data_IF_897747823469
#
_entry.id   IF_897747823469
#
_cell.length_a   1.000
_cell.length_b   1.000
_cell.length_c   1.000
_cell.angle_alpha   90.00
_cell.angle_beta   90.00
_cell.angle_gamma   90.00
#
_symmetry.space_group_name_H-M   'P 1'
#
loop_
_entity.id
_entity.type
_entity.pdbx_description
1 polymer ?
2 non-polymer ?
3 non-polymer ?
4 water ?
#
# COMPACT_ATOMS: atom_id res chain seq x y z
N UNK A 1 -7.64 5.22 -22.10
CA UNK A 1 -6.63 4.13 -22.05
C UNK A 1 -7.22 2.89 -21.38
N UNK A 2 -6.74 1.71 -21.80
CA UNK A 2 -7.25 0.46 -21.22
C UNK A 2 -6.83 0.39 -19.76
N UNK A 3 -5.57 0.73 -19.48
CA UNK A 3 -5.05 0.77 -18.11
C UNK A 3 -5.30 2.19 -17.60
N UNK A 4 -6.39 2.36 -16.86
CA UNK A 4 -6.70 3.66 -16.33
C UNK A 4 -6.37 3.80 -14.83
N UNK A 5 -6.25 2.68 -14.12
CA UNK A 5 -5.97 2.68 -12.66
C UNK A 5 -4.86 1.69 -12.27
N UNK A 6 -4.16 2.00 -11.17
CA UNK A 6 -3.14 1.12 -10.62
C UNK A 6 -3.55 0.87 -9.17
N UNK A 7 -3.81 -0.39 -8.81
CA UNK A 7 -4.12 -0.68 -7.42
C UNK A 7 -2.74 -0.79 -6.77
N UNK A 8 -2.34 0.24 -6.03
CA UNK A 8 -1.03 0.20 -5.38
C UNK A 8 -0.92 -0.66 -4.12
N UNK A 9 -1.95 -1.46 -3.82
CA UNK A 9 -1.83 -2.27 -2.59
C UNK A 9 -2.88 -3.38 -2.62
N UNK A 10 -2.50 -4.56 -3.11
CA UNK A 10 -3.42 -5.67 -3.14
C UNK A 10 -2.66 -6.93 -2.75
N UNK A 11 -3.17 -7.65 -1.74
CA UNK A 11 -2.53 -8.87 -1.26
C UNK A 11 -3.01 -10.00 -2.17
N UNK A 12 -2.53 -9.92 -3.40
CA UNK A 12 -2.93 -10.85 -4.46
C UNK A 12 -2.44 -12.30 -4.31
N UNK A 13 -1.60 -12.57 -3.32
CA UNK A 13 -1.09 -13.92 -3.10
C UNK A 13 -1.96 -14.67 -2.09
N UNK A 14 -2.98 -14.00 -1.58
CA UNK A 14 -3.92 -14.63 -0.64
C UNK A 14 -5.24 -14.95 -1.34
N UNK A 15 -6.11 -15.74 -0.66
CA UNK A 15 -7.44 -16.10 -1.20
C UNK A 15 -8.25 -14.80 -1.25
N UNK A 16 -9.20 -14.67 -2.19
CA UNK A 16 -9.64 -15.59 -3.23
C UNK A 16 -8.83 -15.58 -4.53
N UNK A 17 -7.74 -14.81 -4.58
CA UNK A 17 -6.96 -14.70 -5.82
C UNK A 17 -5.99 -15.85 -6.09
N UNK A 18 -5.50 -16.44 -5.02
CA UNK A 18 -4.52 -17.52 -5.12
C UNK A 18 -5.18 -18.67 -5.87
N UNK A 19 -4.55 -19.13 -6.95
CA UNK A 19 -5.11 -20.22 -7.75
C UNK A 19 -6.15 -19.76 -8.74
N UNK A 20 -6.49 -18.48 -8.74
CA UNK A 20 -7.49 -17.95 -9.66
C UNK A 20 -6.95 -16.65 -10.24
N UNK A 21 -5.62 -16.58 -10.38
CA UNK A 21 -4.93 -15.40 -10.90
C UNK A 21 -5.39 -14.93 -12.27
N UNK A 22 -5.59 -15.85 -13.21
CA UNK A 22 -6.02 -15.46 -14.56
C UNK A 22 -7.34 -14.71 -14.59
N UNK A 23 -8.36 -15.32 -14.00
CA UNK A 23 -9.68 -14.71 -13.95
C UNK A 23 -9.63 -13.40 -13.18
N UNK A 24 -8.90 -13.40 -12.06
CA UNK A 24 -8.81 -12.21 -11.22
C UNK A 24 -8.14 -11.04 -11.96
N UNK A 25 -7.06 -11.31 -12.66
CA UNK A 25 -6.41 -10.24 -13.41
C UNK A 25 -7.31 -9.74 -14.53
N UNK A 26 -8.11 -10.62 -15.15
CA UNK A 26 -9.00 -10.14 -16.23
C UNK A 26 -10.13 -9.28 -15.63
N UNK A 27 -10.66 -9.68 -14.48
CA UNK A 27 -11.71 -8.88 -13.85
C UNK A 27 -11.16 -7.50 -13.50
N UNK A 28 -9.90 -7.45 -13.06
CA UNK A 28 -9.26 -6.19 -12.71
C UNK A 28 -9.06 -5.37 -13.97
N UNK A 29 -8.53 -6.00 -15.00
CA UNK A 29 -8.27 -5.26 -16.24
C UNK A 29 -9.54 -4.68 -16.86
N UNK A 30 -10.59 -5.48 -16.97
CA UNK A 30 -11.80 -4.96 -17.57
C UNK A 30 -12.33 -3.75 -16.80
N UNK A 31 -12.01 -3.64 -15.51
CA UNK A 31 -12.47 -2.50 -14.72
C UNK A 31 -11.53 -1.32 -14.92
N UNK A 32 -10.46 -1.55 -15.68
CA UNK A 32 -9.49 -0.50 -15.91
C UNK A 32 -8.28 -0.58 -14.98
N UNK A 33 -8.24 -1.58 -14.10
CA UNK A 33 -7.11 -1.74 -13.19
C UNK A 33 -6.05 -2.55 -13.94
N UNK A 34 -5.09 -1.84 -14.51
CA UNK A 34 -4.07 -2.47 -15.35
C UNK A 34 -2.82 -3.02 -14.71
N UNK A 35 -2.47 -2.50 -13.53
CA UNK A 35 -1.30 -2.99 -12.79
C UNK A 35 -1.69 -3.05 -11.33
N UNK A 36 -1.05 -3.97 -10.61
CA UNK A 36 -1.34 -4.14 -9.19
C UNK A 36 -0.01 -4.35 -8.46
N UNK A 37 0.20 -3.65 -7.36
CA UNK A 37 1.41 -3.82 -6.55
C UNK A 37 1.04 -4.73 -5.38
N UNK A 38 1.81 -5.81 -5.23
CA UNK A 38 1.59 -6.85 -4.21
C UNK A 38 2.64 -6.78 -3.11
N UNK A 39 2.27 -6.26 -1.94
CA UNK A 39 3.25 -6.18 -0.85
C UNK A 39 3.26 -7.46 -0.02
N UNK A 40 4.43 -7.98 0.31
CA UNK A 40 4.47 -9.23 1.10
C UNK A 40 4.16 -8.93 2.55
N UNK A 41 3.91 -10.00 3.33
CA UNK A 41 3.58 -9.89 4.75
C UNK A 41 4.60 -10.55 5.66
N UNK A 42 5.36 -11.49 5.11
CA UNK A 42 6.33 -12.23 5.90
C UNK A 42 7.26 -13.00 4.99
N UNK A 43 8.43 -13.36 5.51
CA UNK A 43 9.46 -14.02 4.72
C UNK A 43 9.00 -15.32 4.06
N UNK A 44 8.14 -16.06 4.74
CA UNK A 44 7.66 -17.29 4.15
C UNK A 44 6.88 -17.07 2.85
N UNK A 45 6.34 -15.85 2.67
CA UNK A 45 5.61 -15.53 1.44
C UNK A 45 6.46 -14.80 0.38
N UNK A 46 7.75 -14.56 0.65
CA UNK A 46 8.58 -13.84 -0.36
C UNK A 46 8.62 -14.55 -1.73
N UNK A 47 8.81 -15.86 -1.70
CA UNK A 47 8.88 -16.62 -2.94
C UNK A 47 7.62 -16.50 -3.79
N UNK A 48 6.45 -16.67 -3.18
CA UNK A 48 5.22 -16.60 -3.94
C UNK A 48 4.89 -15.17 -4.48
N UNK A 49 5.32 -14.14 -3.74
CA UNK A 49 5.07 -12.77 -4.19
C UNK A 49 6.05 -12.49 -5.34
N UNK A 50 7.29 -12.93 -5.20
CA UNK A 50 8.26 -12.71 -6.27
C UNK A 50 7.81 -13.47 -7.52
N UNK A 51 7.29 -14.69 -7.34
CA UNK A 51 6.84 -15.48 -8.50
C UNK A 51 5.69 -14.76 -9.20
N UNK A 52 4.77 -14.16 -8.44
CA UNK A 52 3.67 -13.43 -9.06
C UNK A 52 4.23 -12.31 -9.92
N UNK A 53 5.17 -11.53 -9.38
CA UNK A 53 5.72 -10.41 -10.15
C UNK A 53 6.52 -10.86 -11.35
N UNK A 54 7.21 -11.98 -11.24
CA UNK A 54 8.00 -12.43 -12.36
C UNK A 54 7.15 -13.10 -13.45
N UNK A 55 6.04 -13.74 -13.06
CA UNK A 55 5.19 -14.45 -14.03
C UNK A 55 4.02 -13.69 -14.67
N UNK A 56 3.58 -12.58 -14.06
CA UNK A 56 2.44 -11.83 -14.62
C UNK A 56 2.84 -10.40 -14.92
N UNK A 57 2.74 -9.99 -16.17
CA UNK A 57 3.12 -8.62 -16.53
C UNK A 57 2.49 -7.54 -15.65
N UNK A 58 1.20 -7.64 -15.32
CA UNK A 58 0.59 -6.60 -14.49
C UNK A 58 0.99 -6.51 -13.03
N UNK A 59 1.66 -7.53 -12.50
CA UNK A 59 1.95 -7.51 -11.08
C UNK A 59 3.36 -7.08 -10.69
N UNK A 60 3.44 -6.22 -9.70
CA UNK A 60 4.71 -5.75 -9.23
C UNK A 60 4.74 -6.12 -7.78
N UNK A 61 5.92 -6.15 -7.19
CA UNK A 61 6.01 -6.58 -5.81
C UNK A 61 6.76 -5.66 -4.85
N UNK A 62 6.51 -5.88 -3.54
CA UNK A 62 7.22 -5.22 -2.47
C UNK A 62 7.48 -6.39 -1.48
N UNK A 63 8.65 -6.38 -0.84
CA UNK A 63 9.04 -7.40 0.12
C UNK A 63 9.27 -6.70 1.44
N UNK A 64 8.77 -7.32 2.50
CA UNK A 64 8.89 -6.72 3.80
C UNK A 64 8.13 -7.58 4.79
N UNK A 65 8.21 -7.18 6.05
CA UNK A 65 7.61 -7.93 7.15
C UNK A 65 6.53 -7.07 7.85
N UNK A 66 5.27 -7.50 7.70
CA UNK A 66 4.06 -6.83 8.20
C UNK A 66 3.93 -6.90 9.72
N UNK A 67 3.57 -5.77 10.36
CA UNK A 67 3.44 -5.79 11.84
C UNK A 67 2.38 -6.77 12.33
N UNK A 68 1.41 -7.05 11.46
CA UNK A 68 0.33 -7.97 11.84
C UNK A 68 0.82 -9.40 11.95
N UNK A 69 1.98 -9.69 11.38
CA UNK A 69 2.58 -11.01 11.43
C UNK A 69 3.84 -11.00 12.31
N UNK A 70 3.89 -10.08 13.27
CA UNK A 70 5.08 -9.93 14.12
C UNK A 70 5.60 -11.24 14.71
N UNK A 71 4.69 -12.11 15.11
CA UNK A 71 5.10 -13.36 15.73
C UNK A 71 5.91 -14.27 14.83
N UNK A 72 5.82 -14.06 13.51
CA UNK A 72 6.54 -14.87 12.55
C UNK A 72 7.90 -14.31 12.15
N UNK A 73 8.19 -13.06 12.51
CA UNK A 73 9.45 -12.44 12.09
C UNK A 73 10.61 -12.66 13.02
N UNK A 74 11.68 -13.21 12.46
CA UNK A 74 12.92 -13.51 13.21
C UNK A 74 14.08 -12.82 12.54
N UNK A 75 15.28 -12.94 13.13
CA UNK A 75 16.46 -12.33 12.52
C UNK A 75 16.68 -13.03 11.18
N UNK A 76 16.26 -14.29 11.07
CA UNK A 76 16.38 -14.99 9.80
C UNK A 76 15.44 -14.33 8.78
N UNK A 77 14.24 -13.94 9.20
CA UNK A 77 13.32 -13.25 8.27
C UNK A 77 13.98 -11.97 7.74
N UNK A 78 14.67 -11.24 8.61
CA UNK A 78 15.29 -10.00 8.17
C UNK A 78 16.48 -10.28 7.27
N UNK A 79 17.22 -11.34 7.55
CA UNK A 79 18.35 -11.65 6.70
C UNK A 79 17.80 -12.05 5.32
N UNK A 80 16.68 -12.77 5.30
CA UNK A 80 16.11 -13.17 4.01
C UNK A 80 15.66 -11.97 3.19
N UNK A 81 15.10 -10.99 3.87
CA UNK A 81 14.66 -9.74 3.21
C UNK A 81 15.89 -9.04 2.59
N UNK A 82 16.95 -8.87 3.38
CA UNK A 82 18.14 -8.23 2.87
C UNK A 82 18.75 -8.98 1.68
N UNK A 83 18.89 -10.30 1.80
CA UNK A 83 19.45 -11.06 0.66
C UNK A 83 18.56 -10.97 -0.57
N UNK A 84 17.24 -10.98 -0.36
CA UNK A 84 16.34 -10.89 -1.50
C UNK A 84 16.52 -9.55 -2.17
N UNK A 85 16.54 -8.49 -1.38
CA UNK A 85 16.71 -7.14 -1.92
C UNK A 85 18.06 -7.00 -2.67
N UNK A 86 19.12 -7.59 -2.10
CA UNK A 86 20.47 -7.55 -2.70
C UNK A 86 20.46 -8.12 -4.12
N UNK A 87 19.67 -9.16 -4.33
CA UNK A 87 19.57 -9.78 -5.64
C UNK A 87 18.69 -8.97 -6.58
N UNK A 88 17.99 -7.98 -6.02
CA UNK A 88 17.08 -7.07 -6.71
C UNK A 88 16.21 -7.66 -7.82
N UNK A 89 15.14 -8.37 -7.44
CA UNK A 89 14.22 -8.99 -8.41
C UNK A 89 13.78 -8.12 -9.59
N UNK A 90 13.82 -6.79 -9.43
CA UNK A 90 13.47 -5.82 -10.52
C UNK A 90 12.04 -5.32 -10.62
N UNK A 91 11.06 -6.22 -10.59
CA UNK A 91 9.69 -5.76 -10.57
C UNK A 91 9.36 -5.57 -9.10
N UNK A 92 10.40 -5.65 -8.27
CA UNK A 92 10.23 -5.40 -6.84
C UNK A 92 10.41 -3.89 -6.79
N UNK A 93 9.40 -3.17 -6.34
CA UNK A 93 9.50 -1.73 -6.37
C UNK A 93 9.54 -1.01 -5.05
N UNK A 94 9.47 -1.75 -3.95
CA UNK A 94 9.46 -1.12 -2.64
C UNK A 94 9.74 -2.15 -1.57
N UNK A 95 10.08 -1.65 -0.39
CA UNK A 95 10.29 -2.47 0.79
C UNK A 95 8.91 -2.32 1.34
N UNK A 96 8.21 -3.42 1.29
CA UNK A 96 6.87 -3.32 1.68
C UNK A 96 6.09 -4.54 1.94
N UNK A 97 5.32 -3.96 2.84
CA UNK A 97 4.30 -3.90 3.82
C UNK A 97 4.99 -4.03 5.14
N UNK A 98 5.40 -2.86 5.62
CA UNK A 98 6.07 -2.74 6.92
C UNK A 98 5.26 -1.64 7.61
N UNK A 99 5.44 -1.50 8.92
CA UNK A 99 4.72 -0.45 9.61
C UNK A 99 4.43 -0.82 11.06
N UNK A 100 3.39 -0.19 11.60
CA UNK A 100 3.00 -0.36 12.98
C UNK A 100 1.50 -0.55 13.09
N UNK A 101 1.05 -1.20 14.16
CA UNK A 101 -0.38 -1.45 14.30
C UNK A 101 -0.62 -1.65 15.79
N UNK A 102 -1.40 -0.77 16.42
CA UNK A 102 -1.63 -0.90 17.85
C UNK A 102 -2.86 -1.70 18.23
N UNK A 103 -3.36 -2.50 17.31
CA UNK A 103 -4.53 -3.32 17.59
C UNK A 103 -4.10 -4.54 18.41
N UNK A 104 -4.93 -4.92 19.38
CA UNK A 104 -4.63 -6.09 20.19
C UNK A 104 -4.34 -5.80 21.64
N UNK A 105 -4.52 -6.81 22.50
CA UNK A 105 -4.23 -6.59 23.92
C UNK A 105 -2.74 -6.44 24.17
N UNK A 106 -1.91 -7.02 23.31
CA UNK A 106 -0.47 -6.82 23.48
C UNK A 106 0.22 -6.81 22.14
N UNK A 107 0.21 -5.65 21.51
CA UNK A 107 0.82 -5.44 20.20
C UNK A 107 2.36 -5.51 20.16
N UNK A 108 3.01 -5.62 21.31
CA UNK A 108 4.48 -5.68 21.35
C UNK A 108 5.03 -4.50 20.53
N UNK A 109 4.55 -3.33 20.89
CA UNK A 109 4.88 -2.08 20.18
C UNK A 109 6.37 -1.72 20.09
N UNK A 110 7.13 -1.96 21.15
CA UNK A 110 8.58 -1.65 21.09
C UNK A 110 9.25 -2.54 20.04
N UNK A 111 8.94 -3.84 20.03
CA UNK A 111 9.53 -4.71 19.03
C UNK A 111 9.02 -4.31 17.63
N UNK A 112 7.75 -3.88 17.51
CA UNK A 112 7.27 -3.45 16.18
C UNK A 112 8.14 -2.31 15.67
N UNK A 113 8.44 -1.36 16.56
CA UNK A 113 9.26 -0.22 16.13
C UNK A 113 10.69 -0.59 15.79
N UNK A 114 11.26 -1.53 16.53
CA UNK A 114 12.64 -1.92 16.19
C UNK A 114 12.62 -2.56 14.80
N UNK A 115 11.62 -3.41 14.58
CA UNK A 115 11.53 -4.11 13.31
C UNK A 115 11.29 -3.14 12.15
N UNK A 116 10.43 -2.16 12.37
CA UNK A 116 10.21 -1.16 11.33
C UNK A 116 11.54 -0.44 11.01
N UNK A 117 12.28 -0.03 12.03
CA UNK A 117 13.52 0.69 11.72
C UNK A 117 14.54 -0.17 11.00
N UNK A 118 14.59 -1.49 11.30
CA UNK A 118 15.52 -2.37 10.60
C UNK A 118 15.18 -2.38 9.11
N UNK A 119 13.89 -2.33 8.80
CA UNK A 119 13.49 -2.36 7.39
C UNK A 119 13.63 -1.00 6.75
N UNK A 120 13.50 0.06 7.53
CA UNK A 120 13.68 1.40 6.98
C UNK A 120 15.16 1.51 6.60
N UNK A 121 16.05 0.89 7.37
CA UNK A 121 17.46 0.94 7.04
C UNK A 121 17.71 0.21 5.71
N UNK A 122 17.01 -0.90 5.47
CA UNK A 122 17.18 -1.64 4.22
C UNK A 122 16.67 -0.85 3.01
N UNK A 123 15.55 -0.15 3.18
CA UNK A 123 15.01 0.64 2.09
C UNK A 123 16.04 1.72 1.74
N UNK A 124 16.69 2.29 2.76
CA UNK A 124 17.71 3.31 2.48
C UNK A 124 18.90 2.72 1.77
N UNK A 125 19.35 1.56 2.25
CA UNK A 125 20.51 0.90 1.65
C UNK A 125 20.29 0.55 0.18
N UNK A 126 19.10 0.06 -0.13
CA UNK A 126 18.81 -0.35 -1.49
C UNK A 126 18.09 0.69 -2.33
N UNK A 127 17.93 1.89 -1.77
CA UNK A 127 17.32 3.04 -2.45
C UNK A 127 15.91 2.70 -2.94
N UNK A 128 15.03 2.31 -2.02
CA UNK A 128 13.65 1.95 -2.38
C UNK A 128 12.65 2.67 -1.52
N UNK A 129 11.45 2.94 -2.06
CA UNK A 129 10.42 3.60 -1.26
C UNK A 129 9.81 2.49 -0.39
N UNK A 130 9.00 2.87 0.61
CA UNK A 130 8.35 1.89 1.48
C UNK A 130 6.84 1.98 1.39
N UNK A 131 6.19 0.84 1.60
CA UNK A 131 4.73 0.75 1.61
C UNK A 131 4.44 0.52 3.08
N UNK A 132 3.77 1.49 3.67
CA UNK A 132 3.51 1.48 5.09
C UNK A 132 2.10 1.24 5.53
N UNK A 133 2.01 0.47 6.62
CA UNK A 133 0.77 0.12 7.31
C UNK A 133 0.81 0.92 8.60
N UNK A 134 -0.31 1.55 8.96
CA UNK A 134 -0.38 2.33 10.18
C UNK A 134 -1.80 2.27 10.69
N UNK A 135 -1.97 1.72 11.89
CA UNK A 135 -3.31 1.64 12.42
C UNK A 135 -3.21 2.11 13.87
N UNK A 136 -3.72 3.32 14.11
CA UNK A 136 -3.69 3.94 15.42
C UNK A 136 -2.27 4.27 15.85
N UNK A 137 -1.37 4.41 14.88
CA UNK A 137 0.05 4.66 15.12
C UNK A 137 0.58 5.79 14.23
N UNK A 138 -0.30 6.65 13.71
CA UNK A 138 0.19 7.69 12.79
C UNK A 138 1.26 8.65 13.36
N UNK A 139 1.06 9.11 14.58
CA UNK A 139 2.00 10.03 15.20
C UNK A 139 3.37 9.39 15.39
N UNK A 140 3.39 8.17 15.92
CA UNK A 140 4.64 7.46 16.15
C UNK A 140 5.32 7.14 14.84
N UNK A 141 4.54 6.70 13.84
CA UNK A 141 5.13 6.37 12.55
C UNK A 141 5.76 7.62 11.97
N UNK A 142 5.05 8.74 12.04
CA UNK A 142 5.61 10.00 11.52
C UNK A 142 6.91 10.38 12.24
N UNK A 143 6.97 10.12 13.55
CA UNK A 143 8.18 10.44 14.30
C UNK A 143 9.38 9.68 13.74
N UNK A 144 9.21 8.39 13.44
CA UNK A 144 10.28 7.56 12.86
C UNK A 144 10.60 8.02 11.44
N UNK A 145 9.57 8.28 10.61
CA UNK A 145 9.87 8.72 9.23
C UNK A 145 10.68 10.01 9.22
N UNK A 146 10.28 10.95 10.07
CA UNK A 146 11.02 12.20 10.12
C UNK A 146 12.49 11.93 10.49
N UNK A 147 12.71 11.12 11.51
CA UNK A 147 14.08 10.82 11.95
C UNK A 147 14.96 10.11 10.95
N UNK A 148 14.41 9.10 10.28
CA UNK A 148 15.24 8.32 9.39
C UNK A 148 15.41 8.84 7.98
N UNK A 149 14.60 9.82 7.61
CA UNK A 149 14.73 10.53 6.34
C UNK A 149 15.10 9.66 5.14
N UNK A 150 14.14 8.89 4.67
CA UNK A 150 14.36 8.02 3.52
C UNK A 150 14.25 8.87 2.27
N UNK A 151 15.31 8.90 1.43
CA UNK A 151 15.29 9.69 0.20
C UNK A 151 14.09 9.37 -0.72
N UNK A 152 13.69 8.11 -0.78
CA UNK A 152 12.59 7.74 -1.68
C UNK A 152 11.22 7.73 -1.05
N UNK A 153 11.17 8.11 0.23
CA UNK A 153 9.97 8.09 1.03
C UNK A 153 9.07 6.87 0.77
N UNK A 154 7.79 7.10 0.48
CA UNK A 154 6.87 5.99 0.30
C UNK A 154 5.42 6.43 0.40
N UNK A 155 4.55 5.48 0.75
CA UNK A 155 3.12 5.75 0.86
C UNK A 155 2.60 5.19 2.20
N UNK A 156 1.74 5.95 2.87
CA UNK A 156 1.10 5.43 4.07
C UNK A 156 -0.20 4.90 3.49
N UNK A 157 -0.28 3.59 3.32
CA UNK A 157 -1.45 2.99 2.67
C UNK A 157 -2.73 2.96 3.52
N UNK A 158 -3.86 2.82 2.83
CA UNK A 158 -5.17 2.69 3.48
C UNK A 158 -5.38 3.69 4.58
N UNK A 159 -4.96 4.92 4.33
CA UNK A 159 -5.06 5.94 5.34
C UNK A 159 -6.45 6.26 5.90
N UNK A 160 -6.53 6.32 7.21
CA UNK A 160 -7.76 6.75 7.87
C UNK A 160 -7.26 7.51 9.07
N UNK A 161 -7.71 8.74 9.22
CA UNK A 161 -7.23 9.52 10.36
C UNK A 161 -7.52 10.98 10.18
N UNK A 162 -6.82 11.82 10.92
CA UNK A 162 -7.04 13.26 10.89
C UNK A 162 -6.31 14.01 9.79
N UNK A 163 -6.78 15.20 9.52
CA UNK A 163 -6.13 16.02 8.51
C UNK A 163 -4.70 16.32 8.96
N UNK A 164 -4.50 16.65 10.23
CA UNK A 164 -3.12 16.92 10.68
C UNK A 164 -2.21 15.71 10.47
N UNK A 165 -2.71 14.51 10.71
CA UNK A 165 -1.86 13.34 10.53
C UNK A 165 -1.50 13.14 9.07
N UNK A 166 -2.47 13.33 8.18
CA UNK A 166 -2.21 13.20 6.74
C UNK A 166 -1.23 14.25 6.26
N UNK A 167 -1.48 15.51 6.61
CA UNK A 167 -0.61 16.59 6.19
C UNK A 167 0.82 16.40 6.71
N UNK A 168 0.97 15.88 7.91
CA UNK A 168 2.32 15.63 8.43
C UNK A 168 3.04 14.61 7.56
N UNK A 169 2.34 13.58 7.10
CA UNK A 169 2.98 12.58 6.24
C UNK A 169 3.34 13.23 4.90
N UNK A 170 2.43 14.02 4.36
CA UNK A 170 2.65 14.67 3.07
C UNK A 170 3.84 15.64 3.17
N UNK A 171 3.94 16.35 4.30
CA UNK A 171 5.04 17.29 4.49
C UNK A 171 6.37 16.56 4.66
N UNK A 172 6.34 15.29 5.02
CA UNK A 172 7.57 14.50 5.12
C UNK A 172 7.89 13.88 3.74
N UNK A 173 7.03 14.15 2.76
CA UNK A 173 7.23 13.65 1.40
C UNK A 173 6.56 12.33 1.08
N UNK A 174 5.72 11.86 1.98
CA UNK A 174 5.02 10.59 1.78
C UNK A 174 3.70 10.76 1.07
N UNK A 175 3.27 9.70 0.38
CA UNK A 175 1.99 9.73 -0.29
C UNK A 175 0.95 9.11 0.63
N UNK A 176 -0.31 9.24 0.24
CA UNK A 176 -1.45 8.78 1.03
C UNK A 176 -2.27 7.81 0.17
N UNK A 177 -2.44 6.58 0.66
CA UNK A 177 -3.20 5.59 -0.10
C UNK A 177 -4.69 5.74 0.13
N UNK A 178 -5.43 5.89 -0.95
CA UNK A 178 -6.88 6.08 -0.89
C UNK A 178 -7.57 4.78 -1.28
N UNK A 179 -8.27 4.20 -0.32
CA UNK A 179 -8.98 2.96 -0.53
C UNK A 179 -10.42 3.02 -0.02
N UNK A 180 -10.98 1.85 0.28
CA UNK A 180 -12.38 1.72 0.69
C UNK A 180 -12.87 2.57 1.83
N UNK A 181 -11.94 3.09 2.62
CA UNK A 181 -12.29 3.93 3.76
C UNK A 181 -13.13 5.13 3.33
N UNK A 182 -12.88 5.66 2.15
CA UNK A 182 -13.64 6.83 1.75
C UNK A 182 -15.07 6.56 1.32
N UNK A 183 -15.47 5.28 1.27
CA UNK A 183 -16.83 4.95 0.86
C UNK A 183 -17.80 4.88 2.03
N UNK A 184 -17.28 5.13 3.24
CA UNK A 184 -18.05 5.11 4.48
C UNK A 184 -18.12 6.50 5.13
N UNK A 185 -18.99 7.39 4.63
CA UNK A 185 -19.03 8.72 5.25
C UNK A 185 -19.34 8.82 6.75
N UNK A 186 -20.04 7.81 7.27
CA UNK A 186 -20.41 7.87 8.67
C UNK A 186 -19.39 7.19 9.60
N UNK A 187 -18.33 6.62 9.03
CA UNK A 187 -17.34 5.91 9.85
C UNK A 187 -16.16 6.75 10.33
N UNK A 188 -15.92 7.86 9.67
CA UNK A 188 -14.83 8.76 10.04
C UNK A 188 -14.92 10.01 9.21
N UNK A 189 -13.94 10.89 9.39
CA UNK A 189 -13.90 12.14 8.65
C UNK A 189 -12.78 12.08 7.62
N UNK A 190 -12.40 10.86 7.26
CA UNK A 190 -11.33 10.70 6.29
C UNK A 190 -11.70 11.26 4.91
N UNK A 191 -12.98 11.23 4.54
CA UNK A 191 -13.37 11.77 3.25
C UNK A 191 -13.02 13.25 3.17
N UNK A 192 -13.20 13.98 4.28
CA UNK A 192 -12.90 15.40 4.30
C UNK A 192 -11.40 15.64 4.16
N UNK A 193 -10.59 14.74 4.72
CA UNK A 193 -9.13 14.86 4.63
C UNK A 193 -8.71 14.66 3.20
N UNK A 194 -9.19 13.56 2.61
CA UNK A 194 -8.82 13.25 1.24
C UNK A 194 -9.29 14.33 0.27
N UNK A 195 -10.40 14.99 0.59
CA UNK A 195 -10.88 16.06 -0.26
C UNK A 195 -9.93 17.26 -0.23
N UNK A 196 -9.19 17.42 0.84
CA UNK A 196 -8.31 18.58 0.96
C UNK A 196 -6.83 18.40 0.59
N UNK A 197 -6.34 17.17 0.62
CA UNK A 197 -4.93 16.97 0.30
C UNK A 197 -4.60 17.32 -1.15
N UNK A 198 -3.32 17.69 -1.42
CA UNK A 198 -2.85 18.04 -2.77
C UNK A 198 -3.05 16.80 -3.63
N UNK A 199 -3.52 16.98 -4.85
CA UNK A 199 -3.75 15.84 -5.73
C UNK A 199 -2.49 14.98 -5.96
N UNK A 200 -1.31 15.61 -5.93
CA UNK A 200 -0.07 14.90 -6.17
C UNK A 200 0.28 14.00 -5.02
N UNK A 201 -0.44 14.08 -3.91
CA UNK A 201 -0.07 13.22 -2.79
C UNK A 201 -0.86 11.91 -2.71
N UNK A 202 -1.84 11.74 -3.57
CA UNK A 202 -2.72 10.56 -3.53
C UNK A 202 -2.38 9.35 -4.41
N UNK A 203 -2.57 8.16 -3.87
CA UNK A 203 -2.40 6.93 -4.65
C UNK A 203 -3.71 6.17 -4.47
N UNK A 204 -4.03 5.33 -5.45
CA UNK A 204 -5.27 4.54 -5.39
C UNK A 204 -4.95 3.11 -4.95
N UNK A 205 -5.85 2.49 -4.18
CA UNK A 205 -5.58 1.11 -3.73
C UNK A 205 -6.87 0.48 -3.27
N UNK A 206 -6.79 -0.81 -2.91
CA UNK A 206 -7.93 -1.52 -2.32
C UNK A 206 -7.61 -2.25 -1.00
N UNK A 207 -6.36 -2.70 -0.85
CA UNK A 207 -5.92 -3.53 0.26
C UNK A 207 -6.71 -4.85 0.17
N UNK A 208 -7.19 -5.20 -1.02
CA UNK A 208 -7.95 -6.46 -1.15
C UNK A 208 -7.07 -7.64 -0.71
N UNK A 209 -7.68 -8.67 -0.13
CA UNK A 209 -9.10 -8.88 0.15
C UNK A 209 -9.68 -8.17 1.35
N UNK A 210 -8.87 -7.39 2.08
CA UNK A 210 -9.45 -6.70 3.25
C UNK A 210 -10.05 -5.36 2.84
N UNK A 211 -10.55 -4.60 3.83
CA UNK A 211 -11.16 -3.28 3.61
C UNK A 211 -12.28 -3.25 2.54
N UNK A 212 -13.32 -4.12 2.69
CA UNK A 212 -14.42 -4.15 1.72
C UNK A 212 -15.10 -2.79 1.60
N UNK A 213 -15.55 -2.41 0.42
CA UNK A 213 -16.20 -1.10 0.29
C UNK A 213 -17.64 -1.13 0.83
N UNK A 214 -18.16 0.07 1.12
CA UNK A 214 -19.52 0.24 1.64
C UNK A 214 -20.53 -0.39 0.69
N UNK A 215 -21.29 -1.35 1.19
CA UNK A 215 -22.30 -2.02 0.36
C UNK A 215 -21.80 -3.34 -0.20
N UNK A 216 -20.57 -3.70 0.15
CA UNK A 216 -19.95 -4.92 -0.32
C UNK A 216 -19.36 -5.72 0.81
N UNK A 217 -19.79 -5.42 2.02
CA UNK A 217 -19.29 -6.14 3.17
C UNK A 217 -19.82 -7.59 3.15
N UNK A 218 -19.11 -8.49 3.83
CA UNK A 218 -19.55 -9.87 3.86
C UNK A 218 -18.89 -10.78 2.83
N UNK A 219 -18.09 -10.21 1.92
CA UNK A 219 -17.38 -10.98 0.90
C UNK A 219 -16.02 -10.32 0.66
N UNK A 220 -15.05 -11.06 0.13
CA UNK A 220 -13.75 -10.42 -0.09
C UNK A 220 -13.71 -9.21 -1.01
N UNK A 221 -12.82 -8.28 -0.68
CA UNK A 221 -12.63 -7.10 -1.52
C UNK A 221 -11.79 -7.63 -2.69
N UNK A 222 -11.84 -6.95 -3.82
CA UNK A 222 -11.10 -7.37 -5.00
C UNK A 222 -10.49 -6.12 -5.64
N UNK A 223 -9.36 -6.28 -6.35
CA UNK A 223 -8.72 -5.11 -6.97
C UNK A 223 -9.56 -4.29 -7.95
N UNK A 224 -10.53 -4.92 -8.61
CA UNK A 224 -11.36 -4.14 -9.53
C UNK A 224 -12.13 -3.05 -8.78
N UNK A 225 -12.26 -3.21 -7.46
CA UNK A 225 -12.99 -2.24 -6.66
C UNK A 225 -12.23 -0.92 -6.62
N UNK A 226 -10.99 -0.89 -7.11
CA UNK A 226 -10.26 0.36 -7.14
C UNK A 226 -11.01 1.36 -8.03
N UNK A 227 -11.66 0.85 -9.08
CA UNK A 227 -12.43 1.71 -10.01
C UNK A 227 -13.58 2.38 -9.28
N UNK A 228 -14.15 1.65 -8.32
CA UNK A 228 -15.25 2.17 -7.50
C UNK A 228 -14.69 3.20 -6.49
N UNK A 229 -13.52 2.91 -5.90
CA UNK A 229 -12.91 3.86 -4.97
C UNK A 229 -12.70 5.16 -5.73
N UNK A 230 -12.21 5.05 -6.96
CA UNK A 230 -11.97 6.20 -7.81
C UNK A 230 -13.25 7.02 -8.06
N UNK A 231 -14.36 6.34 -8.32
CA UNK A 231 -15.62 7.04 -8.57
C UNK A 231 -15.97 7.84 -7.33
N UNK A 232 -15.77 7.28 -6.16
CA UNK A 232 -16.07 8.01 -4.94
C UNK A 232 -15.10 9.16 -4.74
N UNK A 233 -13.82 8.93 -5.05
CA UNK A 233 -12.83 9.99 -4.91
C UNK A 233 -13.21 11.18 -5.79
N UNK A 234 -13.75 10.89 -6.98
CA UNK A 234 -14.16 11.98 -7.86
C UNK A 234 -15.28 12.81 -7.23
N UNK A 235 -16.13 12.18 -6.44
CA UNK A 235 -17.23 12.90 -5.81
C UNK A 235 -16.69 13.83 -4.73
N UNK A 236 -15.56 13.46 -4.14
CA UNK A 236 -14.96 14.26 -3.08
C UNK A 236 -14.11 15.41 -3.59
N UNK A 237 -13.50 15.21 -4.75
CA UNK A 237 -12.61 16.22 -5.29
C UNK A 237 -13.26 17.24 -6.19
N UNK A 238 -12.60 18.38 -6.36
CA UNK A 238 -13.10 19.42 -7.25
C UNK A 238 -12.63 19.17 -8.68
N UNK A 239 -11.42 18.63 -8.85
CA UNK A 239 -10.87 18.37 -10.20
C UNK A 239 -11.71 17.41 -11.02
N UNK A 240 -11.67 17.56 -12.35
CA UNK A 240 -12.43 16.66 -13.23
C UNK A 240 -11.83 15.27 -13.08
N UNK A 241 -12.66 14.25 -13.36
CA UNK A 241 -12.24 12.87 -13.28
C UNK A 241 -11.01 12.54 -14.11
N UNK A 242 -10.91 13.09 -15.32
CA UNK A 242 -9.75 12.76 -16.13
C UNK A 242 -8.46 13.31 -15.53
N UNK A 243 -8.55 14.45 -14.86
CA UNK A 243 -7.36 15.02 -14.24
C UNK A 243 -6.97 14.17 -13.01
N UNK A 244 -7.96 13.73 -12.26
CA UNK A 244 -7.69 12.91 -11.09
C UNK A 244 -7.08 11.58 -11.49
N UNK A 245 -7.69 10.91 -12.47
CA UNK A 245 -7.17 9.62 -12.92
C UNK A 245 -5.71 9.77 -13.37
N UNK A 246 -5.41 10.81 -14.14
CA UNK A 246 -4.05 11.00 -14.61
C UNK A 246 -3.09 11.30 -13.46
N UNK A 247 -3.56 12.02 -12.45
CA UNK A 247 -2.69 12.33 -11.32
C UNK A 247 -2.32 11.05 -10.55
N UNK A 248 -3.31 10.21 -10.27
CA UNK A 248 -3.04 8.98 -9.54
C UNK A 248 -2.01 8.17 -10.30
N UNK A 249 -2.14 8.08 -11.63
CA UNK A 249 -1.16 7.32 -12.41
C UNK A 249 0.20 7.97 -12.33
N UNK A 250 0.27 9.29 -12.48
CA UNK A 250 1.58 9.98 -12.40
C UNK A 250 2.26 9.85 -11.03
N UNK A 251 1.46 9.96 -9.98
CA UNK A 251 1.92 9.86 -8.61
C UNK A 251 2.53 8.49 -8.36
N UNK A 252 1.83 7.46 -8.82
CA UNK A 252 2.27 6.07 -8.69
C UNK A 252 3.62 5.88 -9.43
N UNK A 253 3.72 6.47 -10.60
CA UNK A 253 4.94 6.39 -11.42
C UNK A 253 6.08 7.11 -10.70
N UNK A 254 5.80 8.29 -10.15
CA UNK A 254 6.83 9.07 -9.48
C UNK A 254 7.36 8.39 -8.23
N UNK A 255 6.49 7.72 -7.51
CA UNK A 255 6.90 7.04 -6.30
C UNK A 255 7.58 5.69 -6.52
N UNK A 256 6.98 4.86 -7.37
CA UNK A 256 7.44 3.48 -7.63
C UNK A 256 8.11 3.18 -8.97
N UNK A 257 7.85 4.03 -9.95
CA UNK A 257 8.35 3.85 -11.32
C UNK A 257 7.56 2.70 -11.99
N UNK A 258 6.24 2.69 -11.73
CA UNK A 258 5.31 1.70 -12.30
C UNK A 258 4.40 2.46 -13.28
N UNK A 259 4.57 2.23 -14.61
CA UNK A 259 3.82 2.86 -15.72
C UNK A 259 2.33 2.52 -15.83
X LIG B 1 -1.85 -4.56 3.24
X LIG C 1 -2.03 -2.63 5.84
X LIG D 1 13.06 4.96 14.37
X LIG E 1 -9.53 4.74 -23.14
X LIG F 1 0.17 -10.63 18.74
X LIG F 1 1.12 -9.69 19.25
X LIG F 1 1.74 -8.91 18.09
X LIG F 1 0.80 -7.97 17.59
X LIG F 1 1.43 -7.27 16.49
X LIG F 1 0.41 -6.27 15.93
X LIG F 1 -0.73 -7.00 15.50
X LIG F 1 -1.69 -6.08 14.99
X LIG F 1 -2.90 -6.89 14.55
X LIG F 1 -2.53 -7.78 13.48
X LIG F 1 -3.69 -8.53 13.13
X LIG F 1 -3.34 -9.45 11.98
X LIG F 1 -3.14 -8.62 10.83
X LIG F 1 -2.80 -9.42 9.72
X LIG F 1 -2.61 -8.48 8.51
X LIG F 1 -2.67 -9.22 7.30
X LIG F 1 -2.50 -8.31 6.20
X LIG F 1 -2.60 -9.12 4.90
X LIG F 1 -3.88 -9.72 4.88
X LIG F 1 -4.02 -10.50 3.70
X LIG F 1 -5.40 -11.13 3.72
X LIG F 1 -5.58 -11.90 4.91
#
# INVERSE_FOLDING_TARGET
MICRFIDTHCHFDFPPFSGDEEASLQRAAQAGVGKIIVPATEAENFARVLALAENYQPLYAALGLHPGMLEKHSDVSLEQLQQALERRPAKVVAVGEIGLDLFGDDPQFERQQWLLDEQLKLAKRYDLPVILHSRRTHDKLAMHLKRHDLPRTGVVHGFSGSLQQAERFVQLGYKIGVGGTITYPRASKTRDVIAKLPLASLLLETDAPDMPLNGFQGQPNRPEQAARVFAVLCELRREPADEIAQALLNNTYTLFNVP
ZN ZN
ZN ZN
ZN ZN
ZN ZN
P33 O22 C21 C20 O19 C18 C17 O16 C15 C14 O13 C12 C11 O10 C9 C8 O7 C6 C5 O4 C3 C2 O1
#
